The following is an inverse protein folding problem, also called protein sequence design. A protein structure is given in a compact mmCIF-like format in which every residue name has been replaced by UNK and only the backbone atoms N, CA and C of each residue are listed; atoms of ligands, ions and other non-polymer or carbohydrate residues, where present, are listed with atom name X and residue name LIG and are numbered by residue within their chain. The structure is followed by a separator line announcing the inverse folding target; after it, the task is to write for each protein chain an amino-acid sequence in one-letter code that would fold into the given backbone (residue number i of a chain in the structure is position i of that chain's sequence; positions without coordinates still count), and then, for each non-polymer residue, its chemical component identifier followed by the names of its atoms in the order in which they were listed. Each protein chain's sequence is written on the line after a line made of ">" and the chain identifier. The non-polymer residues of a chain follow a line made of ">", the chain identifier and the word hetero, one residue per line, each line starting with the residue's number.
data_IF_189287280642
#
_entry.id   IF_189287280642
#
_cell.length_a   1.000
_cell.length_b   1.000
_cell.length_c   1.000
_cell.angle_alpha   90.00
_cell.angle_beta   90.00
_cell.angle_gamma   90.00
#
_symmetry.space_group_name_H-M   'P 1'
#
loop_
_entity.id
_entity.type
_entity.pdbx_description
1 polymer ?
#
# COMPACT_ATOMS: atom_id res chain seq x y z
N UNK A 1 11.53 36.47 80.94
CA UNK A 1 11.62 35.24 80.03
C UNK A 1 10.38 33.81 80.94
N UNK A 2 9.26 34.56 81.67
CA UNK A 2 9.08 33.08 82.49
C UNK A 2 7.44 33.49 81.86
N UNK A 3 6.66 34.61 81.49
CA UNK A 3 5.06 34.48 81.41
C UNK A 3 4.65 34.05 80.21
N UNK A 4 5.69 33.99 79.07
CA UNK A 4 5.69 33.57 77.61
C UNK A 4 5.26 32.26 77.36
N UNK A 5 5.57 31.41 78.51
CA UNK A 5 5.57 29.96 78.50
C UNK A 5 3.66 29.34 78.79
N UNK A 6 3.80 30.41 79.77
CA UNK A 6 2.18 30.13 80.15
C UNK A 6 0.94 30.16 79.19
N UNK A 7 1.37 30.71 79.16
CA UNK A 7 0.14 30.97 77.48
C UNK A 7 -0.07 29.72 76.16
N UNK A 8 1.29 29.38 75.83
CA UNK A 8 0.97 28.65 75.21
C UNK A 8 0.62 27.09 75.48
N UNK A 9 0.45 26.81 76.56
CA UNK A 9 0.31 25.72 77.21
C UNK A 9 -1.48 25.49 77.23
N UNK A 10 -2.03 26.59 77.20
CA UNK A 10 -3.67 26.87 77.71
C UNK A 10 -4.04 26.83 76.17
N UNK A 11 -3.62 26.59 75.09
CA UNK A 11 -4.39 27.15 73.81
C UNK A 11 -4.15 25.07 72.88
N UNK A 12 -3.72 24.51 73.83
CA UNK A 12 -3.20 22.61 73.00
C UNK A 12 -4.34 21.92 73.75
N UNK A 13 -5.39 22.80 74.94
CA UNK A 13 -5.76 21.60 75.46
C UNK A 13 -7.68 21.70 74.69
N UNK A 14 -7.69 22.73 74.03
CA UNK A 14 -8.81 23.15 73.29
C UNK A 14 -9.24 22.73 72.06
N UNK A 15 -8.29 21.46 71.69
CA UNK A 15 -8.72 20.81 70.57
C UNK A 15 -9.33 19.34 70.68
N UNK A 16 -9.54 19.07 71.70
CA UNK A 16 -10.08 17.37 71.88
C UNK A 16 -11.90 17.56 72.17
N UNK A 17 -11.82 18.12 70.46
CA UNK A 17 -13.89 18.45 70.07
C UNK A 17 -13.66 16.70 69.77
N UNK A 18 -14.95 16.32 70.00
CA UNK A 18 -15.13 14.75 69.75
C UNK A 18 -16.51 15.38 68.19
N UNK A 19 -15.26 14.92 67.27
CA UNK A 19 -16.37 14.72 65.92
C UNK A 19 -16.84 13.39 65.49
N UNK A 20 -18.29 13.53 65.71
CA UNK A 20 -18.82 12.21 65.40
C UNK A 20 -18.41 11.09 64.50
N UNK A 21 -17.98 10.42 64.04
CA UNK A 21 -17.11 9.42 63.22
C UNK A 21 -19.03 9.29 62.87
N UNK A 22 -19.62 9.31 61.35
CA UNK A 22 -20.24 8.33 60.57
C UNK A 22 -19.33 7.73 60.24
N UNK A 23 -19.07 6.26 60.87
CA UNK A 23 -18.71 5.08 60.19
C UNK A 23 -19.28 4.85 58.96
N UNK A 24 -18.91 4.43 57.83
CA UNK A 24 -19.02 3.88 56.20
C UNK A 24 -20.39 2.70 56.90
N UNK A 25 -21.55 2.43 56.02
CA UNK A 25 -22.31 1.68 55.84
C UNK A 25 -21.41 0.01 55.90
N UNK A 26 -21.05 -0.78 56.89
CA UNK A 26 -20.27 -1.77 56.93
C UNK A 26 -21.11 -2.83 56.46
N UNK A 27 -21.83 -2.62 55.81
CA UNK A 27 -23.45 -3.50 55.77
C UNK A 27 -23.89 -2.88 54.43
N UNK A 28 -23.44 -2.77 53.92
CA UNK A 28 -24.18 -2.65 52.32
C UNK A 28 -23.66 -4.16 51.74
N UNK A 29 -24.88 -5.28 51.67
CA UNK A 29 -24.99 -6.49 51.26
C UNK A 29 -24.13 -6.59 50.20
N UNK A 30 -23.03 -7.72 49.84
CA UNK A 30 -22.60 -7.92 48.64
C UNK A 30 -23.15 -8.42 47.78
N UNK A 31 -23.50 -6.81 46.96
CA UNK A 31 -24.40 -7.08 45.49
C UNK A 31 -23.67 -7.96 45.16
N UNK A 32 -23.91 -9.01 44.84
CA UNK A 32 -23.81 -10.67 44.37
C UNK A 32 -23.93 -9.84 42.81
N UNK A 33 -22.55 -9.22 42.41
CA UNK A 33 -22.59 -8.59 40.83
C UNK A 33 -22.33 -10.19 39.96
N UNK A 34 -23.51 -10.29 39.41
CA UNK A 34 -23.43 -11.77 38.60
C UNK A 34 -22.38 -11.75 37.65
N UNK A 35 -21.28 -11.77 37.65
CA UNK A 35 -20.01 -11.52 36.42
C UNK A 35 -20.15 -12.85 35.56
N UNK A 36 -20.72 -12.13 34.49
CA UNK A 36 -20.82 -13.06 33.24
C UNK A 36 -19.38 -13.52 32.66
N UNK A 37 -18.65 -14.20 32.13
CA UNK A 37 -17.33 -14.20 32.22
C UNK A 37 -17.53 -14.47 30.18
N UNK A 38 -16.91 -13.09 29.72
CA UNK A 38 -16.41 -12.78 28.56
C UNK A 38 -15.30 -12.63 27.76
N UNK A 39 -14.84 -13.26 26.53
CA UNK A 39 -13.70 -13.02 26.17
C UNK A 39 -13.46 -11.77 25.71
N UNK A 40 -12.49 -10.68 25.82
CA UNK A 40 -12.10 -9.67 25.25
C UNK A 40 -11.07 -9.73 24.48
N UNK A 41 -11.00 -8.97 23.41
CA UNK A 41 -9.51 -8.34 23.01
C UNK A 41 -8.78 -7.56 23.22
N UNK A 42 -7.77 -7.00 23.23
CA UNK A 42 -8.00 -5.28 22.77
C UNK A 42 -7.76 -5.20 21.50
N UNK A 43 -8.41 -3.94 20.66
CA UNK A 43 -8.69 -3.37 19.23
C UNK A 43 -7.25 -3.14 18.74
N UNK A 44 -6.61 -3.51 17.62
CA UNK A 44 -5.65 -3.00 17.12
C UNK A 44 -6.35 -2.06 16.16
N UNK A 45 -5.64 -0.87 15.97
CA UNK A 45 -5.90 -0.16 14.89
C UNK A 45 -4.81 -0.47 13.30
N UNK A 46 -5.18 -1.18 12.79
CA UNK A 46 -4.06 -1.42 11.24
C UNK A 46 -4.93 -0.30 10.16
N UNK A 47 -4.08 -0.51 9.03
CA UNK A 47 -4.75 -0.50 7.90
C UNK A 47 -5.55 -1.52 7.04
N UNK A 48 -6.59 -0.96 6.20
CA UNK A 48 -6.87 -2.44 5.72
C UNK A 48 -6.80 -2.38 4.44
N UNK A 49 -6.28 -2.83 3.42
CA UNK A 49 -6.49 -2.62 2.33
C UNK A 49 -7.75 -3.36 1.65
N UNK A 50 -8.51 -2.72 0.66
CA UNK A 50 -9.23 -3.54 -0.18
C UNK A 50 -8.42 -3.78 -1.81
N UNK A 51 -8.53 -5.20 -2.67
CA UNK A 51 -7.94 -5.12 -3.29
C UNK A 51 -8.79 -5.92 -4.33
N UNK A 52 -8.88 -4.97 -5.61
CA UNK A 52 -9.33 -5.32 -6.53
C UNK A 52 -8.77 -6.08 -7.39
N UNK A 53 -8.96 -7.30 -8.09
CA UNK A 53 -8.52 -7.62 -8.98
C UNK A 53 -8.70 -7.88 -10.44
N UNK A 54 -7.92 -7.22 -11.46
CA UNK A 54 -8.26 -6.76 -12.56
C UNK A 54 -7.33 -7.36 -13.45
N UNK A 55 -7.87 -7.76 -14.48
CA UNK A 55 -7.25 -8.43 -15.66
C UNK A 55 -7.16 -7.73 -16.95
N UNK A 56 -5.87 -7.43 -17.73
CA UNK A 56 -5.79 -7.07 -18.63
C UNK A 56 -4.50 -7.30 -19.61
N UNK A 57 -4.69 -6.55 -20.98
CA UNK A 57 -3.19 -6.81 -21.31
C UNK A 57 -2.06 -5.50 -21.59
N UNK A 58 -0.94 -5.43 -21.41
CA UNK A 58 -0.18 -4.46 -21.67
C UNK A 58 0.12 -4.26 -23.16
N UNK A 59 -0.58 -3.07 -23.48
CA UNK A 59 -0.60 -2.26 -25.25
C UNK A 59 0.52 -1.29 -24.67
N UNK A 60 1.53 -1.39 -26.08
CA UNK A 60 2.45 -0.35 -26.20
C UNK A 60 1.25 1.10 -26.81
N UNK A 61 2.27 2.20 -26.02
CA UNK A 61 1.55 3.76 -26.58
C UNK A 61 1.72 3.66 -28.03
N UNK A 62 2.45 3.37 -29.11
CA UNK A 62 2.72 2.98 -29.75
C UNK A 62 2.64 1.73 -30.46
N UNK A 63 2.15 1.55 -32.04
CA UNK A 63 2.38 0.57 -32.51
C UNK A 63 2.19 0.40 -34.15
N UNK A 64 3.44 -0.01 -35.27
CA UNK A 64 2.81 0.34 -36.38
C UNK A 64 3.38 -1.53 -37.02
N UNK A 65 2.45 -2.03 -37.72
CA UNK A 65 2.73 -2.54 -39.00
C UNK A 65 3.45 -2.63 -39.96
N UNK A 66 4.24 -3.21 -40.61
CA UNK A 66 5.09 -3.18 -41.30
C UNK A 66 5.13 -3.91 -42.48
N UNK A 67 4.60 -3.22 -43.66
CA UNK A 67 4.38 -3.93 -44.88
C UNK A 67 5.00 -3.81 -46.17
N UNK A 68 5.58 -4.94 -46.63
CA UNK A 68 6.15 -4.96 -47.95
C UNK A 68 5.32 -4.33 -48.85
N UNK A 69 6.22 -3.71 -49.98
CA UNK A 69 6.01 -2.71 -50.81
C UNK A 69 5.58 -3.82 -52.00
N UNK A 70 6.08 -5.10 -52.03
CA UNK A 70 6.00 -5.90 -52.98
C UNK A 70 5.95 -7.09 -53.25
N UNK A 71 4.88 -8.27 -53.49
CA UNK A 71 5.10 -9.51 -53.54
C UNK A 71 6.01 -10.07 -54.00
N UNK A 72 6.21 -11.13 -52.99
CA UNK A 72 7.44 -12.00 -53.11
C UNK A 72 7.98 -13.35 -52.10
N UNK A 73 9.45 -13.30 -52.17
CA UNK A 73 9.71 -13.80 -50.88
C UNK A 73 10.89 -13.60 -50.14
N UNK A 74 10.66 -13.50 -48.50
CA UNK A 74 11.29 -13.19 -48.22
C UNK A 74 12.90 -14.15 -48.36
N UNK A 75 13.81 -13.40 -48.61
CA UNK A 75 14.93 -13.87 -48.63
C UNK A 75 16.32 -13.72 -47.38
N UNK A 76 16.04 -13.38 -46.63
CA UNK A 76 16.95 -13.12 -45.00
C UNK A 76 16.06 -12.06 -44.36
N UNK A 77 16.34 -12.41 -43.22
CA UNK A 77 16.20 -11.54 -41.83
C UNK A 77 17.05 -10.64 -41.43
N UNK A 78 16.86 -9.44 -41.18
CA UNK A 78 18.20 -8.52 -40.62
C UNK A 78 17.76 -8.35 -39.49
N UNK A 79 16.64 -8.35 -38.97
CA UNK A 79 16.54 -7.89 -37.68
C UNK A 79 15.46 -8.71 -36.60
N UNK A 80 15.51 -9.43 -35.26
CA UNK A 80 15.02 -10.15 -34.99
C UNK A 80 13.92 -9.13 -33.29
N UNK A 81 13.20 -10.34 -33.07
CA UNK A 81 12.69 -9.38 -32.05
C UNK A 81 13.36 -8.98 -30.55
N UNK A 82 12.97 -7.85 -29.93
CA UNK A 82 13.34 -7.07 -28.96
C UNK A 82 14.26 -5.79 -29.67
N UNK A 83 14.95 -5.90 -31.04
CA UNK A 83 16.13 -4.88 -31.72
C UNK A 83 15.46 -3.98 -31.60
N UNK A 84 16.35 -2.99 -31.23
CA UNK A 84 16.12 -1.45 -31.21
C UNK A 84 16.44 -1.48 -33.16
N UNK A 85 15.91 -0.21 -33.80
CA UNK A 85 15.54 -0.05 -34.95
C UNK A 85 15.47 1.35 -35.17
N UNK A 86 16.44 2.00 -36.32
CA UNK A 86 15.98 3.61 -36.94
C UNK A 86 15.34 3.32 -37.69
N UNK A 87 14.54 4.51 -37.48
CA UNK A 87 14.11 4.72 -38.99
C UNK A 87 14.94 5.06 -40.12
N UNK A 88 13.92 4.15 -41.35
CA UNK A 88 15.07 3.37 -42.66
C UNK A 88 15.84 2.94 -42.55
N UNK A 89 16.12 1.86 -41.68
CA UNK A 89 16.89 1.09 -41.28
C UNK A 89 16.32 -0.66 -41.68
N UNK A 90 17.10 -1.67 -42.59
CA UNK A 90 16.50 -2.27 -43.32
C UNK A 90 16.67 -3.52 -42.00
N UNK A 91 14.90 -4.09 -42.24
CA UNK A 91 14.47 -5.15 -41.39
C UNK A 91 14.53 -6.58 -42.13
N UNK A 92 13.98 -6.33 -43.26
CA UNK A 92 14.21 -7.46 -44.12
C UNK A 92 14.58 -7.49 -45.73
N UNK A 93 15.25 -8.61 -46.31
CA UNK A 93 15.27 -8.54 -47.96
C UNK A 93 14.07 -9.30 -48.34
N UNK A 94 13.61 -8.93 -49.55
CA UNK A 94 12.46 -9.59 -50.25
C UNK A 94 12.93 -9.78 -51.90
N UNK A 95 12.60 -10.80 -52.32
CA UNK A 95 12.41 -11.08 -53.97
C UNK A 95 10.87 -11.59 -54.62
N UNK A 96 10.72 -10.10 -55.74
CA UNK A 96 10.01 -10.68 -56.09
C UNK A 96 9.68 -11.89 -56.83
N UNK A 97 8.65 -12.50 -57.06
CA UNK A 97 8.72 -14.33 -57.49
C UNK A 97 7.45 -13.66 -58.69
N UNK A 98 7.58 -13.76 -59.95
CA UNK A 98 7.00 -13.68 -60.82
C UNK A 98 7.76 -14.53 -62.12
N UNK A 99 7.16 -15.95 -62.76
CA UNK A 99 7.67 -16.61 -63.55
C UNK A 99 7.78 -16.03 -64.63
N UNK A 100 9.26 -16.07 -65.51
CA UNK A 100 9.37 -15.88 -66.32
C UNK A 100 10.61 -14.10 -66.77
N UNK A 101 10.30 -13.54 -65.32
CA UNK A 101 11.11 -12.29 -64.73
C UNK A 101 11.79 -12.27 -63.81
N UNK A 102 13.06 -11.77 -63.47
CA UNK A 102 14.23 -11.62 -62.89
C UNK A 102 14.28 -10.10 -62.42
N UNK A 103 13.61 -9.90 -60.79
CA UNK A 103 14.01 -9.24 -60.19
C UNK A 103 14.61 -9.10 -58.56
N UNK A 104 15.83 -7.90 -59.16
CA UNK A 104 16.63 -7.48 -57.99
C UNK A 104 16.12 -7.55 -56.23
N UNK A 105 16.60 -7.93 -55.51
CA UNK A 105 16.52 -7.89 -54.26
C UNK A 105 15.61 -6.51 -53.85
N UNK A 106 15.06 -6.44 -52.60
CA UNK A 106 14.16 -5.30 -52.49
C UNK A 106 14.65 -4.96 -50.59
N UNK A 107 15.08 -3.99 -50.20
CA UNK A 107 15.02 -3.66 -48.96
C UNK A 107 13.73 -3.29 -48.21
N UNK A 108 13.58 -3.68 -46.63
CA UNK A 108 11.90 -3.19 -46.39
C UNK A 108 12.89 -2.65 -45.17
N UNK A 109 12.31 -1.31 -44.79
CA UNK A 109 12.56 -0.36 -44.05
C UNK A 109 11.82 -0.24 -42.70
N UNK A 110 12.36 0.15 -41.74
CA UNK A 110 11.90 0.29 -40.74
C UNK A 110 11.16 1.71 -40.90
N UNK A 111 9.78 2.44 -40.74
CA UNK A 111 9.28 3.46 -41.06
C UNK A 111 9.38 4.91 -40.03
N UNK A 112 9.94 4.11 -39.05
CA UNK A 112 9.65 4.78 -37.52
C UNK A 112 11.46 4.69 -36.80
#
# INVERSE_FOLDING_TARGET
>A
MRTSLLILASVILSLSGCGKSTKPDENALPTTVKKIAVQVEPVQMVEIAVTHKITGEIAPLWKIDVFPKINGIVLREMTGPGSVVQKDQALAEMKQDVPGVEFSPVKINAPV
#
